data_IF_723693961948
#
_entry.id   IF_723693961948
#
_cell.length_a   1.000
_cell.length_b   1.000
_cell.length_c   1.000
_cell.angle_alpha   90.00
_cell.angle_beta   90.00
_cell.angle_gamma   90.00
#
_symmetry.space_group_name_H-M   'P 1'
#
loop_
_entity.id
_entity.type
_entity.pdbx_description
1 polymer ?
#
# COMPACT_ATOMS: atom_id res chain seq x y z
N UNK A 1 2.63 -19.16 -23.74
CA UNK A 1 3.10 -18.20 -22.29
C UNK A 1 1.28 -17.96 -21.81
N UNK A 2 1.57 -18.24 -20.49
CA UNK A 2 0.36 -18.10 -19.71
C UNK A 2 0.32 -16.57 -18.88
N UNK A 3 0.05 -15.52 -19.75
CA UNK A 3 -0.27 -14.35 -19.26
C UNK A 3 -0.61 -14.14 -17.84
N UNK A 4 -0.02 -13.79 -16.71
CA UNK A 4 -0.57 -13.71 -15.36
C UNK A 4 -1.80 -12.77 -15.70
N UNK A 5 -2.83 -13.10 -15.38
CA UNK A 5 -3.93 -12.03 -15.04
C UNK A 5 -3.21 -10.98 -14.36
N UNK A 6 -4.29 -9.52 -14.65
CA UNK A 6 -3.86 -8.39 -14.09
C UNK A 6 -4.39 -8.15 -12.61
N UNK A 7 -3.10 -8.31 -11.99
CA UNK A 7 -3.39 -8.55 -10.00
C UNK A 7 -3.35 -6.94 -10.08
N UNK A 8 -5.31 -6.91 -9.44
CA UNK A 8 -5.41 -5.82 -8.44
C UNK A 8 -4.65 -5.79 -7.11
N UNK A 9 -3.93 -5.03 -7.22
CA UNK A 9 -2.80 -5.08 -6.00
C UNK A 9 -3.61 -4.62 -4.80
N UNK A 10 -4.15 -5.70 -3.86
CA UNK A 10 -4.73 -5.11 -2.53
C UNK A 10 -3.36 -5.24 -1.48
N UNK A 11 -2.51 -4.46 -1.24
CA UNK A 11 -1.34 -4.14 -0.07
C UNK A 11 -1.94 -4.22 1.28
N UNK A 12 -1.49 -5.26 1.45
CA UNK A 12 -1.57 -5.40 2.94
C UNK A 12 -0.28 -4.51 3.39
N UNK A 13 -0.74 -3.36 4.23
CA UNK A 13 0.45 -2.42 4.84
C UNK A 13 1.20 -2.76 5.79
N UNK A 14 2.19 -3.51 6.88
CA UNK A 14 2.52 -3.15 7.78
C UNK A 14 3.16 -2.03 8.51
N UNK A 15 3.24 -2.30 10.11
CA UNK A 15 3.37 -1.30 10.42
C UNK A 15 5.37 -0.28 10.15
N UNK A 16 4.67 1.32 10.20
CA UNK A 16 5.32 1.77 9.67
C UNK A 16 6.97 1.76 10.22
N UNK A 17 8.07 1.58 9.48
CA UNK A 17 9.41 1.46 10.29
C UNK A 17 9.86 3.00 10.29
N UNK A 18 9.72 3.78 10.49
CA UNK A 18 9.87 5.28 10.07
C UNK A 18 9.18 5.46 9.22
N UNK A 19 9.72 6.50 7.81
CA UNK A 19 9.82 7.28 6.85
C UNK A 19 9.14 6.04 5.78
N UNK A 20 8.97 4.65 5.90
CA UNK A 20 8.68 3.64 5.24
C UNK A 20 7.94 2.61 5.59
N UNK A 21 7.02 2.12 5.17
CA UNK A 21 5.80 0.74 5.19
C UNK A 21 6.55 -0.33 4.17
N UNK A 22 5.97 -1.19 4.40
CA UNK A 22 5.86 -2.92 3.94
C UNK A 22 4.87 -3.12 3.77
N UNK A 23 4.73 -3.20 1.94
CA UNK A 23 3.08 -3.19 1.87
C UNK A 23 3.03 -4.63 1.01
N UNK A 24 2.46 -5.96 1.72
CA UNK A 24 2.45 -7.20 0.44
C UNK A 24 0.94 -7.49 0.23
N UNK A 25 0.95 -7.42 -1.11
CA UNK A 25 -0.27 -8.00 -1.55
C UNK A 25 -0.96 -9.32 -1.40
N UNK A 26 -2.17 -9.01 -0.49
CA UNK A 26 -2.53 -10.38 -0.51
C UNK A 26 -2.92 -11.67 -1.52
N UNK A 27 -2.92 -11.04 -2.48
CA UNK A 27 -3.36 -11.95 -3.79
C UNK A 27 -2.05 -12.62 -4.57
N UNK A 28 -0.81 -11.68 -4.78
CA UNK A 28 0.02 -12.71 -5.50
C UNK A 28 1.20 -12.14 -4.82
N UNK A 29 1.11 -11.90 -3.44
CA UNK A 29 2.41 -12.22 -2.59
C UNK A 29 3.42 -10.85 -2.83
N UNK A 30 3.09 -10.09 -3.73
CA UNK A 30 4.04 -9.00 -4.30
C UNK A 30 4.40 -8.00 -3.16
N UNK A 31 5.67 -7.59 -3.11
CA UNK A 31 6.11 -6.79 -2.06
C UNK A 31 6.01 -5.32 -2.58
N UNK A 32 5.83 -4.47 -2.26
CA UNK A 32 5.99 -3.06 -2.65
C UNK A 32 6.40 -2.00 -1.14
N UNK A 33 7.30 -1.22 -1.21
CA UNK A 33 7.75 0.04 -0.27
C UNK A 33 6.80 0.69 -0.34
N UNK A 34 6.64 1.95 0.82
CA UNK A 34 5.26 2.58 0.59
C UNK A 34 6.48 3.61 1.46
N UNK A 35 6.42 4.86 0.87
CA UNK A 35 6.63 6.36 1.55
C UNK A 35 5.40 6.58 2.70
N UNK A 36 5.81 6.53 3.73
CA UNK A 36 4.71 6.77 5.12
C UNK A 36 4.79 8.25 5.58
N UNK A 37 5.95 8.98 5.05
CA UNK A 37 6.07 10.40 5.42
C UNK A 37 5.48 11.55 5.03
N UNK A 38 4.44 11.28 4.40
CA UNK A 38 3.06 11.44 3.70
C UNK A 38 1.83 11.42 4.41
N UNK A 39 1.56 10.48 5.86
CA UNK A 39 0.72 10.57 6.63
C UNK A 39 0.01 11.84 7.36
N UNK A 40 0.41 13.08 7.10
CA UNK A 40 -0.04 14.06 7.27
C UNK A 40 -0.70 15.00 6.10
N UNK A 41 -0.88 14.47 4.98
CA UNK A 41 -1.79 14.61 3.87
C UNK A 41 -2.88 13.79 3.99
N UNK A 42 -2.98 12.62 4.00
CA UNK A 42 -4.12 11.83 3.74
C UNK A 42 -5.58 12.09 4.70
N UNK A 43 -5.02 12.39 5.74
CA UNK A 43 -6.25 13.05 7.04
C UNK A 43 -7.20 14.13 6.53
N UNK A 44 -6.99 14.60 5.29
CA UNK A 44 -7.67 15.61 4.94
C UNK A 44 -8.92 15.35 4.04
N UNK A 45 -9.15 13.81 3.80
CA UNK A 45 -9.95 13.76 2.82
C UNK A 45 -11.73 12.98 3.59
N UNK A 46 -11.44 12.74 5.20
CA UNK A 46 -12.13 12.35 5.44
C UNK A 46 -13.15 13.25 6.74
N UNK A 47 -12.96 14.33 6.67
CA UNK A 47 -13.23 15.42 7.53
C UNK A 47 -13.95 16.58 6.96
N UNK A 48 -14.77 16.25 5.37
CA UNK A 48 -15.25 16.98 4.93
C UNK A 48 -16.92 16.07 4.75
N UNK A 49 -17.85 16.47 5.91
CA UNK A 49 -18.98 16.17 6.32
C UNK A 49 -19.85 17.35 7.55
#
# INVERSE_FOLDING_TARGET
MTVAAPCVHHFIIEEAHGPVALGICRNCDMTKWFDTSYSYEYGRGWAAR
#
